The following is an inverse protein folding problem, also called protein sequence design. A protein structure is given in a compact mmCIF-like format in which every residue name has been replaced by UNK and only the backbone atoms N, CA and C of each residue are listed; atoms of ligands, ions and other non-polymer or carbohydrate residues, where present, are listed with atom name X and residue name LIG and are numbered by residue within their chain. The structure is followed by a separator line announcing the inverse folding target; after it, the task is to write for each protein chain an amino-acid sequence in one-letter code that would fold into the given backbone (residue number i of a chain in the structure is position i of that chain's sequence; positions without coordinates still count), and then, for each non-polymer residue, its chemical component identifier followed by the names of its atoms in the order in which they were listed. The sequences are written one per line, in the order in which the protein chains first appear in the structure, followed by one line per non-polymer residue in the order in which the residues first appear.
data_IF_057923398064
#
_entry.id   IF_057923398064
#
_cell.length_a   1.000
_cell.length_b   1.000
_cell.length_c   1.000
_cell.angle_alpha   90.00
_cell.angle_beta   90.00
_cell.angle_gamma   90.00
#
_symmetry.space_group_name_H-M   'P 1'
#
loop_
_entity.id
_entity.type
_entity.pdbx_description
1 polymer ?
#
# COMPACT_ATOMS: atom_id res chain seq x y z
N UNK A 1 6.76 11.74 -31.94
CA UNK A 1 5.77 12.92 -31.57
C UNK A 1 5.02 12.16 -30.32
N UNK A 2 4.46 12.65 -29.01
CA UNK A 2 4.68 12.27 -27.73
C UNK A 2 3.16 11.03 -27.59
N UNK A 3 3.79 9.80 -26.76
CA UNK A 3 2.84 9.06 -26.42
C UNK A 3 2.47 8.94 -24.68
N UNK A 4 3.11 10.03 -24.20
CA UNK A 4 3.23 10.66 -22.36
C UNK A 4 2.08 10.43 -21.68
N UNK A 5 0.80 10.88 -22.47
CA UNK A 5 -0.41 11.10 -21.61
C UNK A 5 -1.34 9.88 -20.89
N UNK A 6 -1.24 8.71 -21.72
CA UNK A 6 -1.88 7.46 -20.81
C UNK A 6 -1.53 6.95 -19.97
N UNK A 7 0.22 6.92 -19.60
CA UNK A 7 0.62 6.66 -18.36
C UNK A 7 -0.01 7.51 -17.31
N UNK A 8 0.47 8.28 -17.08
CA UNK A 8 0.08 9.17 -15.92
C UNK A 8 -1.18 9.68 -15.88
N UNK A 9 -2.20 9.05 -16.21
CA UNK A 9 -3.86 8.87 -15.93
C UNK A 9 -3.60 8.13 -15.48
N UNK A 10 -3.50 6.76 -15.72
CA UNK A 10 -3.34 5.46 -15.34
C UNK A 10 -2.94 5.10 -13.90
N UNK A 11 -1.55 5.78 -13.51
CA UNK A 11 -0.99 6.11 -12.46
C UNK A 11 -2.14 6.61 -11.69
N UNK A 12 -2.43 7.85 -11.79
CA UNK A 12 -3.34 8.61 -10.53
C UNK A 12 -4.31 8.29 -10.44
N UNK A 13 -4.91 7.25 -11.42
CA UNK A 13 -5.98 6.37 -11.23
C UNK A 13 -6.21 5.80 -9.99
N UNK A 14 -5.30 4.82 -9.83
CA UNK A 14 -4.97 3.61 -9.02
C UNK A 14 -4.22 4.53 -7.81
N UNK A 15 -3.93 5.68 -7.50
CA UNK A 15 -3.36 6.26 -6.28
C UNK A 15 -4.79 7.31 -5.65
N UNK A 16 -5.42 6.24 -5.59
CA UNK A 16 -6.54 6.99 -4.91
C UNK A 16 -6.33 7.55 -3.34
N UNK A 17 -6.20 8.69 -2.74
CA UNK A 17 -6.46 9.25 -1.79
C UNK A 17 -5.43 9.10 -0.54
N UNK A 18 -4.24 8.09 -1.05
CA UNK A 18 -3.07 8.12 -0.18
C UNK A 18 -2.24 8.34 -0.26
N UNK A 19 -1.53 9.19 0.71
CA UNK A 19 0.07 10.44 0.96
C UNK A 19 1.04 9.43 0.24
N UNK A 20 1.77 9.95 -0.51
CA UNK A 20 3.29 9.56 -0.95
C UNK A 20 3.66 7.91 -0.01
N UNK A 21 4.06 9.41 1.50
CA UNK A 21 4.31 8.49 2.36
C UNK A 21 4.03 7.40 3.08
N UNK A 22 3.02 7.04 3.10
CA UNK A 22 1.92 5.85 2.98
C UNK A 22 2.30 4.54 2.05
N UNK A 23 2.09 4.58 1.16
CA UNK A 23 3.00 4.10 -0.10
C UNK A 23 4.12 3.76 0.18
N UNK A 24 5.10 4.47 0.65
CA UNK A 24 6.63 3.81 0.92
C UNK A 24 6.58 3.04 1.89
N UNK A 25 5.55 3.28 3.44
CA UNK A 25 5.24 2.71 4.78
C UNK A 25 4.74 1.07 4.64
N UNK A 26 4.17 1.17 2.99
CA UNK A 26 3.38 -0.12 2.57
C UNK A 26 4.77 -0.92 1.92
N UNK A 27 5.63 -0.61 1.58
CA UNK A 27 6.78 -0.80 0.69
C UNK A 27 7.88 -1.39 1.77
N UNK A 28 8.02 -0.60 3.20
CA UNK A 28 9.08 -1.05 3.99
C UNK A 28 8.26 -1.68 4.69
N UNK A 29 7.25 -1.82 5.44
CA UNK A 29 6.67 -2.42 6.64
C UNK A 29 5.76 -3.21 6.28
N UNK A 30 4.93 -3.31 5.52
CA UNK A 30 3.80 -3.78 4.81
C UNK A 30 3.63 -5.87 5.02
N UNK A 31 2.92 -6.32 4.82
CA UNK A 31 3.09 -7.92 4.53
C UNK A 31 2.67 -8.21 3.36
N UNK A 32 3.12 -8.84 2.71
CA UNK A 32 2.82 -9.39 1.30
C UNK A 32 2.15 -10.89 1.44
N UNK A 33 0.60 -10.70 0.23
CA UNK A 33 0.37 -11.54 0.33
C UNK A 33 -0.18 -11.75 -0.98
N UNK A 34 -0.08 -13.06 -1.87
CA UNK A 34 -0.10 -13.05 -3.24
C UNK A 34 -1.89 -13.24 -3.25
N UNK A 35 -2.39 -13.23 -4.61
CA UNK A 35 -3.95 -12.72 -4.51
C UNK A 35 -4.25 -14.46 -5.81
N UNK A 36 -3.02 -15.12 -6.05
CA UNK A 36 -3.23 -16.29 -6.81
C UNK A 36 -3.96 -15.92 -8.02
N UNK A 37 -3.66 -14.38 -8.65
CA UNK A 37 -3.95 -14.50 -9.88
C UNK A 37 -2.96 -13.06 -10.91
N UNK A 38 -1.63 -13.32 -10.27
CA UNK A 38 -0.79 -12.43 -10.58
C UNK A 38 -0.54 -11.06 -9.68
N UNK A 39 -0.89 -10.96 -8.61
CA UNK A 39 -0.88 -9.44 -7.66
C UNK A 39 -0.42 -9.89 -6.70
N UNK A 40 0.21 -9.39 -5.97
CA UNK A 40 0.85 -9.36 -4.33
C UNK A 40 -0.23 -8.02 -3.70
N UNK A 41 -0.54 -8.48 -2.81
CA UNK A 41 -1.09 -7.58 -1.71
C UNK A 41 -0.31 -6.97 -0.74
N UNK A 42 0.09 -5.61 -0.56
CA UNK A 42 0.71 -5.25 0.59
C UNK A 42 -0.38 -4.49 1.68
N UNK A 43 0.08 -4.49 2.57
CA UNK A 43 -1.06 -4.09 3.55
C UNK A 43 -0.10 -4.52 5.52
N UNK A 44 -0.56 -3.41 6.04
CA UNK A 44 -0.28 -2.71 7.58
C UNK A 44 -0.58 -3.80 7.96
N UNK A 45 -0.27 -4.92 9.21
CA UNK A 45 -0.79 -5.66 10.03
C UNK A 45 -0.05 -5.17 11.83
N UNK A 46 -0.77 -5.48 12.98
CA UNK A 46 -0.34 -5.45 13.88
C UNK A 46 1.46 -5.80 14.22
N UNK A 47 2.01 -6.49 13.26
CA UNK A 47 3.52 -6.59 13.34
C UNK A 47 3.78 -5.62 11.97
N UNK A 48 3.52 -4.96 11.26
CA UNK A 48 4.12 -4.07 10.88
C UNK A 48 4.03 -2.88 11.63
N UNK A 49 2.77 -2.70 12.47
CA UNK A 49 2.92 -1.57 13.25
C UNK A 49 3.68 -1.52 14.27
N UNK A 50 4.19 -2.71 15.00
CA UNK A 50 4.97 -2.60 15.97
C UNK A 50 6.08 -2.24 14.92
N UNK A 51 6.31 -2.37 14.38
CA UNK A 51 8.05 -2.46 13.73
C UNK A 51 8.13 -0.89 13.23
N UNK A 52 7.23 -0.37 13.05
CA UNK A 52 7.04 0.77 12.93
C UNK A 52 7.25 1.61 13.94
N UNK A 53 6.60 1.04 14.79
CA UNK A 53 6.54 2.08 16.40
C UNK A 53 8.54 1.52 16.89
N UNK A 54 9.12 0.68 16.33
CA UNK A 54 10.07 0.82 17.12
C UNK A 54 11.22 1.32 16.08
N UNK A 55 10.73 2.04 15.25
CA UNK A 55 12.15 2.35 14.25
C UNK A 55 11.45 3.87 14.39
N UNK A 56 10.59 4.47 14.13
CA UNK A 56 10.13 5.84 14.03
C UNK A 56 9.12 6.18 15.65
N UNK A 57 9.20 5.71 16.76
CA UNK A 57 8.49 5.65 17.44
C UNK A 57 7.09 5.80 17.84
N UNK A 58 6.57 5.37 18.88
CA UNK A 58 5.29 4.87 18.83
C UNK A 58 3.88 6.49 18.60
N UNK A 59 4.29 7.81 19.09
CA UNK A 59 3.73 8.95 18.97
C UNK A 59 3.10 9.24 17.36
N UNK A 60 4.45 9.13 16.54
CA UNK A 60 4.09 9.41 14.65
C UNK A 60 3.64 8.16 14.11
N UNK A 61 3.93 7.02 14.53
CA UNK A 61 3.13 6.03 14.31
C UNK A 61 1.53 6.09 14.91
N UNK A 62 1.04 6.34 16.17
CA UNK A 62 -0.48 6.70 16.13
C UNK A 62 -1.27 7.71 15.80
N UNK A 63 -0.40 8.95 15.09
CA UNK A 63 -0.86 9.84 14.15
C UNK A 63 -1.19 9.40 12.58
N UNK A 64 -0.39 8.57 11.84
CA UNK A 64 -0.81 7.43 10.86
C UNK A 64 -2.13 6.81 11.10
N UNK A 65 -2.77 6.75 12.10
CA UNK A 65 -3.71 5.56 12.36
C UNK A 65 -5.11 5.49 11.37
N UNK A 66 -5.35 7.09 10.56
CA UNK A 66 -6.41 6.82 9.38
C UNK A 66 -6.06 5.94 8.28
N UNK A 67 -4.30 5.39 8.18
CA UNK A 67 -3.79 4.71 7.29
C UNK A 67 -3.75 3.37 7.88
N UNK A 68 -3.72 3.12 8.65
CA UNK A 68 -3.48 1.57 9.14
C UNK A 68 -4.17 0.51 8.10
N UNK A 69 -5.26 0.99 7.76
CA UNK A 69 -6.36 0.42 6.81
C UNK A 69 -5.48 -0.20 5.29
N UNK A 70 -4.28 1.25 4.42
CA UNK A 70 -4.35 1.27 3.81
C UNK A 70 -3.30 -0.59 3.06
N UNK A 71 -3.79 -0.34 1.82
CA UNK A 71 -3.30 -1.32 0.74
C UNK A 71 -2.54 -0.96 -0.31
N UNK A 72 -1.80 -1.72 -1.07
CA UNK A 72 -0.64 -1.92 -2.25
C UNK A 72 -1.02 -2.57 -3.03
N UNK A 73 -1.58 -2.65 -4.11
CA UNK A 73 -1.11 -4.20 -5.32
C UNK A 73 -0.26 -3.63 -5.73
N UNK A 74 0.67 -4.73 -6.33
CA UNK A 74 1.89 -5.03 -7.01
C UNK A 74 1.60 -6.12 -8.04
N UNK A 75 2.23 -6.04 -9.47
CA UNK A 75 2.23 -6.75 -10.19
C UNK A 75 3.43 -8.13 -9.65
N UNK A 76 3.05 -9.01 -9.59
CA UNK A 76 3.99 -10.01 -8.89
C UNK A 76 5.07 -10.37 -9.95
N UNK A 77 4.83 -9.96 -11.30
CA UNK A 77 5.58 -10.25 -12.47
C UNK A 77 6.90 -9.09 -12.76
N UNK A 78 6.42 -8.10 -12.66
CA UNK A 78 7.64 -6.71 -12.34
C UNK A 78 7.46 -5.49 -11.46
N UNK A 79 6.85 -5.89 -9.89
CA UNK A 79 6.97 -5.52 -8.79
C UNK A 79 6.03 -3.85 -9.20
N UNK A 80 5.58 -3.61 -10.38
CA UNK A 80 5.10 -1.79 -10.23
C UNK A 80 3.75 -2.44 -9.44
N UNK A 81 3.47 -0.79 -9.28
CA UNK A 81 2.29 -0.78 -8.21
C UNK A 81 0.85 -1.18 -9.09
N UNK A 82 -0.02 -1.89 -9.24
CA UNK A 82 -1.13 -1.98 -9.68
C UNK A 82 -2.33 -0.72 -9.28
N UNK A 83 -2.29 -1.04 -7.76
CA UNK A 83 -3.33 -0.08 -7.04
C UNK A 83 -2.58 0.59 -5.79
N UNK A 84 -3.63 1.38 -4.93
CA UNK A 84 -3.17 1.76 -4.17
C UNK A 84 -4.61 2.19 -3.16
N UNK A 85 -5.05 2.15 -2.13
CA UNK A 85 -6.31 2.22 -1.29
C UNK A 85 -6.55 2.17 0.14
N UNK A 86 -7.53 2.68 1.00
CA UNK A 86 -7.77 2.72 1.82
C UNK A 86 -8.93 1.46 1.97
N UNK A 87 -8.78 0.46 2.46
CA UNK A 87 -10.45 -0.13 2.97
C UNK A 87 -10.81 0.03 3.80
N UNK A 88 -12.21 0.38 3.40
CA UNK A 88 -13.57 0.55 4.38
C UNK A 88 -13.93 -0.81 5.43
N UNK A 89 -13.55 -2.26 5.10
CA UNK A 89 -14.09 -3.65 5.28
C UNK A 89 -12.40 -4.39 5.55
N UNK A 90 -12.37 -4.69 6.59
CA UNK A 90 -11.82 -6.02 6.90
C UNK A 90 -11.73 -7.22 5.44
N UNK A 91 -10.26 -7.05 5.78
CA UNK A 91 -10.25 -8.72 4.61
C UNK A 91 -10.92 -10.01 5.29
N UNK A 92 -11.41 -10.43 4.85
CA UNK A 92 -12.00 -12.21 5.07
C UNK A 92 -10.70 -12.98 4.70
N UNK A 93 -9.68 -13.15 6.16
CA UNK A 93 -9.16 -14.23 6.03
C UNK A 93 -9.81 -15.83 5.51
N UNK A 94 -9.01 -16.36 4.56
CA UNK A 94 -9.56 -17.80 4.38
C UNK A 94 -8.26 -18.69 4.95
#
# INVERSE_FOLDING_TARGET
MSYANIQHAKIRAQQRGIPPFIDQLLDLYGNEQYDGHGGVVLFLDRSSIRHMERDMGREPVRRLSTWHNAYKVKSSIDGHTITTGLRSERIRRK
#
